data_IF_818569881296
#
_entry.id   IF_818569881296
#
_cell.length_a   1.000
_cell.length_b   1.000
_cell.length_c   1.000
_cell.angle_alpha   90.00
_cell.angle_beta   90.00
_cell.angle_gamma   90.00
#
_symmetry.space_group_name_H-M   'P 1'
#
loop_
_entity.id
_entity.type
_entity.pdbx_description
1 polymer ?
#
# COMPACT_ATOMS: atom_id res chain seq x y z
N UNK A 1 19.93 3.60 -2.87
CA UNK A 1 19.41 4.90 -2.48
C UNK A 1 18.45 4.91 -1.15
N UNK A 2 18.57 5.91 -0.31
CA UNK A 2 18.15 5.94 0.41
C UNK A 2 16.80 6.31 0.47
N UNK A 3 15.66 5.61 0.60
CA UNK A 3 13.84 5.42 0.50
C UNK A 3 14.01 6.78 0.94
N UNK A 4 12.48 7.22 0.21
CA UNK A 4 12.07 8.34 0.38
C UNK A 4 10.94 8.40 1.16
N UNK A 5 10.31 7.18 1.60
CA UNK A 5 9.75 7.00 2.48
C UNK A 5 9.72 6.17 3.80
N UNK A 6 8.97 6.83 5.03
CA UNK A 6 9.23 6.46 6.12
C UNK A 6 8.77 5.56 6.58
N UNK A 7 9.15 4.46 6.83
CA UNK A 7 8.91 2.88 7.73
C UNK A 7 8.72 2.99 9.11
N UNK A 8 9.22 3.98 9.52
CA UNK A 8 10.22 3.23 10.69
C UNK A 8 8.71 3.35 11.85
N UNK A 9 7.91 4.49 11.94
CA UNK A 9 6.47 3.99 12.37
C UNK A 9 5.62 2.70 11.68
N UNK A 10 5.31 1.98 10.44
CA UNK A 10 5.13 1.03 10.07
C UNK A 10 5.46 -0.26 10.83
N UNK A 11 7.06 -0.21 10.42
CA UNK A 11 7.91 -1.28 11.07
C UNK A 11 7.87 -1.25 12.63
N UNK A 12 7.68 -0.77 13.51
CA UNK A 12 7.56 -0.53 15.15
C UNK A 12 5.96 -1.32 15.06
N UNK A 13 4.86 -0.31 14.59
CA UNK A 13 3.32 -0.92 14.82
C UNK A 13 3.79 -2.63 14.23
N UNK A 14 4.11 -2.97 13.17
CA UNK A 14 4.52 -3.89 12.36
C UNK A 14 5.80 -5.04 12.00
N UNK A 15 6.44 -5.12 13.08
CA UNK A 15 7.70 -6.20 12.99
C UNK A 15 7.92 -7.05 11.79
N UNK A 16 7.07 -7.80 11.35
CA UNK A 16 7.22 -8.21 9.87
C UNK A 16 7.14 -7.88 8.68
N UNK A 17 6.60 -6.51 8.82
CA UNK A 17 6.53 -5.97 7.59
C UNK A 17 7.89 -5.25 7.12
N UNK A 18 9.16 -5.61 8.45
CA UNK A 18 10.53 -5.47 7.65
C UNK A 18 11.45 -6.15 6.75
N UNK A 19 10.50 -7.12 6.09
CA UNK A 19 10.78 -7.99 5.09
C UNK A 19 10.45 -7.08 3.70
N UNK A 20 9.96 -6.28 3.44
CA UNK A 20 9.73 -5.79 2.35
C UNK A 20 11.10 -5.36 2.28
N UNK A 21 12.08 -4.97 2.91
CA UNK A 21 13.30 -4.02 2.79
C UNK A 21 14.07 -5.27 2.31
N UNK A 22 13.83 -6.38 2.17
CA UNK A 22 14.72 -7.65 1.85
C UNK A 22 14.56 -8.37 0.74
N UNK A 23 12.99 -7.94 0.02
CA UNK A 23 12.68 -8.08 -0.99
C UNK A 23 12.20 -7.07 -2.14
N UNK A 24 12.78 -5.75 -1.52
CA UNK A 24 12.86 -4.41 -2.22
C UNK A 24 13.45 -4.60 -3.72
N UNK A 25 12.98 -3.94 -4.54
CA UNK A 25 12.99 -3.82 -5.67
C UNK A 25 12.90 -5.26 -6.88
N UNK A 26 11.89 -6.51 -6.20
CA UNK A 26 11.39 -7.54 -6.95
C UNK A 26 10.13 -7.50 -7.10
N UNK A 27 9.76 -8.02 -7.85
CA UNK A 27 8.05 -8.18 -8.12
C UNK A 27 7.29 -8.62 -6.76
N UNK A 28 7.92 -9.58 -5.57
CA UNK A 28 7.59 -9.94 -4.61
C UNK A 28 7.18 -9.19 -4.33
N UNK A 29 8.29 -7.75 -3.68
CA UNK A 29 7.56 -6.37 -3.23
C UNK A 29 6.35 -5.87 -3.42
N UNK A 30 6.17 -5.87 -4.75
CA UNK A 30 5.25 -5.15 -5.33
C UNK A 30 3.85 -6.42 -4.63
N UNK A 31 4.13 -6.97 -4.69
CA UNK A 31 2.93 -8.19 -4.68
C UNK A 31 2.19 -8.33 -3.34
N UNK A 32 3.10 -8.08 -2.07
CA UNK A 32 3.49 -7.79 -1.00
C UNK A 32 2.75 -6.41 -0.53
N UNK A 33 3.21 -5.54 -1.04
CA UNK A 33 2.46 -4.12 -0.79
C UNK A 33 1.23 -4.30 -1.04
N UNK A 34 1.03 -4.59 -2.40
CA UNK A 34 -0.41 -4.86 -2.88
C UNK A 34 -1.52 -6.02 -1.97
N UNK A 35 -0.62 -6.92 -1.34
CA UNK A 35 -1.53 -7.82 -0.39
C UNK A 35 -1.76 -7.17 0.75
N UNK A 36 -0.97 -5.91 1.38
CA UNK A 36 -1.33 -5.52 2.67
C UNK A 36 -2.51 -4.29 2.09
N UNK A 37 -2.30 -4.21 1.45
CA UNK A 37 -3.28 -2.76 1.16
C UNK A 37 -4.60 -3.76 0.99
N UNK A 38 -4.83 -5.09 -0.04
CA UNK A 38 -5.72 -5.63 -0.30
C UNK A 38 -6.49 -6.84 1.05
N UNK A 39 -5.73 -6.86 2.15
CA UNK A 39 -6.40 -7.92 3.24
C UNK A 39 -6.66 -7.14 4.48
N UNK A 40 -7.09 -5.96 3.93
CA UNK A 40 -8.48 -5.33 4.75
C UNK A 40 -9.50 -5.26 4.19
N UNK A 41 -9.58 -5.93 2.95
CA UNK A 41 -10.91 -6.47 2.72
C UNK A 41 -11.90 -6.98 3.38
N UNK A 42 -11.77 -7.91 4.24
CA UNK A 42 -12.32 -8.91 4.98
C UNK A 42 -13.26 -8.75 5.98
N UNK A 43 -13.70 -7.38 6.48
CA UNK A 43 -15.02 -6.54 7.11
C UNK A 43 -14.87 -6.82 8.28
N UNK A 44 -14.24 -7.84 8.82
CA UNK A 44 -13.59 -8.20 10.68
C UNK A 44 -12.55 -7.18 10.88
N UNK A 45 -11.55 -7.48 10.34
CA UNK A 45 -9.74 -6.50 10.98
C UNK A 45 -9.97 -4.96 10.57
N UNK A 46 -10.13 -4.31 11.80
CA UNK A 46 -10.25 -2.59 11.33
C UNK A 46 -8.69 -2.61 10.99
N UNK A 47 -8.95 -1.94 9.67
CA UNK A 47 -7.69 -1.89 8.17
C UNK A 47 -6.54 -1.09 9.19
N UNK A 48 -5.94 -0.54 8.20
CA UNK A 48 -4.46 0.01 8.68
C UNK A 48 -4.98 1.16 9.14
N UNK A 49 -4.60 2.18 10.40
CA UNK A 49 -5.00 3.20 10.26
C UNK A 49 -4.19 3.94 9.62
N UNK A 50 -5.16 5.19 9.03
CA UNK A 50 -4.87 6.58 7.78
C UNK A 50 -3.42 6.64 7.30
N UNK A 51 -2.73 7.11 8.85
CA UNK A 51 -0.87 6.81 8.27
C UNK A 51 -0.49 5.94 7.65
N UNK A 52 -0.77 4.32 8.66
CA UNK A 52 -0.17 3.35 8.03
C UNK A 52 -0.27 2.82 6.39
N UNK A 53 -1.69 3.02 6.36
CA UNK A 53 -2.29 2.83 4.86
C UNK A 53 -1.59 3.90 3.88
N UNK A 54 -1.49 5.15 4.16
CA UNK A 54 -0.64 6.15 3.13
C UNK A 54 0.65 5.45 3.29
N UNK A 55 1.47 5.20 4.22
CA UNK A 55 3.08 4.88 3.88
C UNK A 55 3.36 3.89 3.00
N UNK A 56 2.25 2.63 3.22
CA UNK A 56 2.14 1.71 2.31
C UNK A 56 1.74 2.11 0.86
N UNK A 57 0.93 3.36 0.92
CA UNK A 57 0.78 3.72 -1.07
C UNK A 57 1.58 4.30 -0.88
N UNK A 58 2.46 5.04 -0.46
CA UNK A 58 3.98 6.29 -1.08
C UNK A 58 5.08 4.87 -1.81
N UNK A 59 4.96 4.20 0.05
CA UNK A 59 6.02 3.00 -0.67
C UNK A 59 5.59 1.79 -2.10
N UNK A 60 4.33 2.06 -2.39
CA UNK A 60 3.89 1.24 -3.87
C UNK A 60 4.37 2.17 -4.91
N UNK A 61 3.84 3.18 -4.58
CA UNK A 61 4.33 4.25 -5.84
C UNK A 61 5.90 4.78 -5.85
N UNK A 62 6.58 5.12 -4.58
CA UNK A 62 7.98 4.41 -4.72
C UNK A 62 8.58 3.19 -5.32
N UNK A 63 7.69 2.31 -5.35
CA UNK A 63 8.43 1.05 -6.28
C UNK A 63 8.15 1.08 -7.98
N UNK A 64 6.59 1.25 -7.82
CA UNK A 64 6.44 1.44 -9.06
C UNK A 64 7.46 2.43 -10.02
N UNK A 65 7.45 3.72 -9.32
CA UNK A 65 8.32 4.92 -10.20
C UNK A 65 10.32 4.27 -10.93
N UNK A 66 10.44 3.64 -9.37
CA UNK A 66 12.17 3.11 -9.66
C UNK A 66 11.58 1.63 -10.09
N UNK A 67 10.73 0.98 -10.95
CA UNK A 67 10.73 -0.32 -10.81
C UNK A 67 9.43 -0.36 -11.69
N UNK A 68 8.99 0.35 -12.96
CA UNK A 68 7.74 0.22 -13.23
C UNK A 68 7.51 -1.10 -14.40
N UNK A 69 8.46 -1.87 -14.76
CA UNK A 69 8.89 -3.22 -15.70
C UNK A 69 7.18 -4.16 -14.66
N UNK A 70 7.77 -3.80 -12.86
CA UNK A 70 6.83 -4.85 -12.26
C UNK A 70 4.99 -4.16 -12.54
N UNK A 71 5.13 -2.88 -12.43
CA UNK A 71 3.76 -2.40 -12.51
C UNK A 71 2.71 -3.11 -13.54
N UNK A 72 2.74 -4.30 -14.54
CA UNK A 72 1.86 -4.54 -15.13
C UNK A 72 1.06 -5.68 -14.79
N UNK A 73 0.27 -5.37 -13.51
CA UNK A 73 -1.22 -6.24 -12.84
C UNK A 73 -1.59 -4.94 -12.70
N UNK A 74 -2.70 -4.48 -13.47
CA UNK A 74 -3.13 -3.19 -12.52
C UNK A 74 -3.85 -3.30 -11.15
N UNK A 75 -3.14 -2.08 -10.28
CA UNK A 75 -3.73 -2.14 -9.07
C UNK A 75 -4.96 -1.62 -8.99
N UNK A 76 -5.77 -2.12 -8.85
CA UNK A 76 -7.87 -2.06 -9.25
C UNK A 76 -7.44 -1.17 -8.03
N UNK A 77 -8.32 -0.18 -8.73
CA UNK A 77 -8.49 1.75 -8.38
C UNK A 77 -9.27 1.56 -7.34
N UNK A 78 -9.16 0.80 -6.22
CA UNK A 78 -10.56 0.59 -4.97
C UNK A 78 -9.74 1.40 -3.67
N UNK A 79 -8.56 1.86 -3.65
CA UNK A 79 -8.11 2.71 -2.62
C UNK A 79 -8.36 3.74 -2.85
N UNK A 80 -8.99 4.97 -3.00
CA UNK A 80 -9.12 5.81 -3.40
C UNK A 80 -10.17 6.32 -3.52
N UNK A 81 -11.26 5.83 -4.40
CA UNK A 81 -12.60 6.09 -4.69
C UNK A 81 -13.82 5.01 -4.41
N UNK A 82 -14.03 5.04 -3.52
CA UNK A 82 -15.49 5.03 -3.08
C UNK A 82 -15.95 6.19 -3.60
N UNK A 83 -17.39 5.91 -4.22
CA UNK A 83 -17.84 6.55 -5.26
C UNK A 83 -18.45 7.75 -4.16
N UNK A 84 -18.32 9.00 -4.49
CA UNK A 84 -18.75 10.30 -3.51
C UNK A 84 -19.95 9.69 -4.23
N UNK A 85 -21.20 9.40 -3.50
CA UNK A 85 -22.39 9.45 -3.33
C UNK A 85 -22.84 10.91 -3.19
N UNK A 86 -22.74 11.93 -3.63
CA UNK A 86 -23.20 13.39 -3.72
C UNK A 86 -25.14 12.69 -3.42
N UNK A 87 -25.26 12.36 -2.47
CA UNK A 87 -26.67 12.58 -2.18
C UNK A 87 -27.07 14.15 -1.95
N UNK A 88 -26.95 14.44 -3.53
CA UNK A 88 -27.84 16.15 -3.36
C UNK A 88 -29.48 15.68 -3.79
N UNK A 89 -30.17 16.13 -2.39
CA UNK A 89 -31.87 15.62 -2.49
C UNK A 89 -32.18 17.00 -2.87
N UNK A 90 -33.17 17.16 -3.75
CA UNK A 90 -34.36 17.84 -3.94
C UNK A 90 -34.99 17.22 -4.80
#
# INVERSE_FOLDING_TARGET
>A
MPRKTDTTALYDRFPHLRGIDLIWGTRECRQYISNLMTDTRGGKRQGFPAEHAMTIMRLLMEHDNLYPQFENEPFDLRWGDGPMRRTSGR
#
